data_IF_507163510381
#
_entry.id   IF_507163510381
#
_cell.length_a   1.000
_cell.length_b   1.000
_cell.length_c   1.000
_cell.angle_alpha   90.00
_cell.angle_beta   90.00
_cell.angle_gamma   90.00
#
_symmetry.space_group_name_H-M   'P 1'
#
loop_
_entity.id
_entity.type
_entity.pdbx_description
1 polymer ?
#
# COMPACT_ATOMS: atom_id res chain seq x y z
N UNK A 1 -29.81 -24.11 -10.88
CA UNK A 1 -30.76 -23.14 -9.73
C UNK A 1 -29.97 -21.77 -9.34
N UNK A 2 -30.24 -20.34 -10.02
CA UNK A 2 -29.96 -19.58 -9.02
C UNK A 2 -30.19 -19.34 -7.39
N UNK A 3 -29.55 -19.17 -6.56
CA UNK A 3 -29.68 -18.88 -5.46
C UNK A 3 -30.37 -17.79 -5.30
N UNK A 4 -31.42 -18.00 -4.69
CA UNK A 4 -32.46 -16.75 -4.76
C UNK A 4 -31.99 -15.42 -3.92
N UNK A 5 -32.11 -14.24 -4.31
CA UNK A 5 -31.24 -13.22 -3.69
C UNK A 5 -31.65 -13.44 -1.92
N UNK A 6 -30.33 -13.08 -1.28
CA UNK A 6 -30.25 -13.03 0.23
C UNK A 6 -31.29 -11.32 0.51
N UNK A 7 -31.98 -11.84 1.30
CA UNK A 7 -32.77 -10.46 2.27
C UNK A 7 -31.64 -9.75 2.44
N UNK A 8 -31.35 -8.07 2.17
CA UNK A 8 -30.08 -7.58 2.92
C UNK A 8 -30.34 -7.84 4.24
N UNK A 9 -29.02 -8.22 5.00
CA UNK A 9 -29.77 -8.03 6.47
C UNK A 9 -29.54 -6.87 7.25
N UNK A 10 -30.41 -6.66 8.36
CA UNK A 10 -31.11 -5.36 8.80
C UNK A 10 -29.88 -4.94 9.24
N UNK A 11 -29.49 -3.45 8.86
CA UNK A 11 -28.97 -2.70 9.19
C UNK A 11 -28.72 -2.73 11.10
N UNK A 12 -27.68 -2.56 11.29
CA UNK A 12 -27.30 -2.25 13.03
C UNK A 12 -28.69 -1.42 13.55
N UNK A 13 -29.43 -2.15 14.24
CA UNK A 13 -30.61 -0.68 14.70
C UNK A 13 -30.06 0.48 15.30
N UNK A 14 -28.39 0.37 16.20
CA UNK A 14 -28.25 1.82 16.73
C UNK A 14 -27.22 2.91 15.38
N UNK A 15 -27.06 2.55 14.30
CA UNK A 15 -26.95 3.61 13.05
C UNK A 15 -28.08 3.81 12.62
N UNK A 16 -27.86 5.26 12.50
CA UNK A 16 -29.07 6.19 12.17
C UNK A 16 -28.84 6.04 10.57
N UNK A 17 -30.49 5.78 9.84
CA UNK A 17 -30.67 5.60 8.62
C UNK A 17 -30.13 6.67 7.94
N UNK A 18 -29.69 8.23 8.34
CA UNK A 18 -29.70 9.15 7.05
C UNK A 18 -27.76 8.95 7.39
N UNK A 19 -27.11 8.44 7.99
CA UNK A 19 -25.99 8.34 8.07
C UNK A 19 -25.67 6.76 7.13
N UNK A 20 -26.38 6.18 6.76
CA UNK A 20 -26.26 4.80 5.87
C UNK A 20 -25.96 5.30 4.28
N UNK A 21 -24.88 4.74 3.93
CA UNK A 21 -24.50 4.92 2.38
C UNK A 21 -24.42 3.19 1.76
N UNK A 22 -25.30 3.31 0.77
CA UNK A 22 -25.53 1.66 0.48
C UNK A 22 -24.52 1.75 -0.77
N UNK A 23 -23.19 2.16 -0.38
CA UNK A 23 -21.97 1.21 -1.72
C UNK A 23 -21.07 0.30 -0.56
N UNK A 24 -20.23 -0.06 -1.51
CA UNK A 24 -18.95 -0.85 -1.25
C UNK A 24 -17.77 0.35 -1.55
N UNK A 25 -17.10 0.34 -0.78
CA UNK A 25 -15.97 1.53 -0.56
C UNK A 25 -14.81 0.63 -1.78
N UNK A 26 -14.90 -0.10 -1.76
CA UNK A 26 -13.48 -0.75 -2.80
C UNK A 26 -14.15 -1.25 -4.04
N UNK A 27 -15.82 -2.02 -3.79
CA UNK A 27 -15.88 -2.22 -5.14
C UNK A 27 -15.85 -0.51 -6.48
N UNK A 28 -16.48 0.74 -5.68
CA UNK A 28 -16.32 1.84 -6.01
C UNK A 28 -15.15 2.25 -6.84
N UNK A 29 -14.05 1.78 -5.60
CA UNK A 29 -12.88 2.78 -6.25
C UNK A 29 -12.53 2.05 -7.26
N UNK A 30 -12.75 0.40 -7.62
CA UNK A 30 -12.09 -0.19 -8.38
C UNK A 30 -12.81 0.09 -9.82
N UNK A 31 -14.61 -0.08 -9.49
CA UNK A 31 -15.44 0.65 -11.01
C UNK A 31 -14.71 1.96 -11.75
N UNK A 32 -14.84 2.90 -10.53
CA UNK A 32 -13.69 4.17 -10.99
C UNK A 32 -12.45 4.51 -11.54
N UNK A 33 -11.68 3.44 -11.66
CA UNK A 33 -10.32 3.45 -12.15
C UNK A 33 -9.42 3.97 -11.90
N UNK A 34 -9.60 5.38 -12.86
CA UNK A 34 -8.52 6.30 -13.72
C UNK A 34 -9.28 7.68 -12.49
N UNK A 35 -10.66 7.82 -12.21
CA UNK A 35 -11.08 8.28 -11.28
C UNK A 35 -11.35 8.04 -10.17
N UNK A 36 -10.56 6.80 -9.86
CA UNK A 36 -10.97 6.98 -8.20
C UNK A 36 -11.02 8.00 -6.98
N UNK A 37 -9.49 8.46 -7.58
CA UNK A 37 -9.60 9.78 -6.42
C UNK A 37 -10.09 10.63 -6.14
N UNK A 38 -10.53 11.28 -7.41
CA UNK A 38 -11.70 12.16 -7.94
C UNK A 38 -13.28 11.98 -7.23
N UNK A 39 -13.20 10.63 -7.50
CA UNK A 39 -15.03 10.33 -6.55
C UNK A 39 -14.85 10.43 -5.29
N UNK A 40 -13.10 9.62 -4.53
CA UNK A 40 -12.93 9.72 -3.46
C UNK A 40 -12.99 11.21 -2.65
N UNK A 41 -12.61 12.09 -3.62
CA UNK A 41 -12.44 13.55 -3.25
C UNK A 41 -14.03 14.23 -2.97
N UNK A 42 -14.84 13.51 -3.76
CA UNK A 42 -16.49 14.44 -3.92
C UNK A 42 -17.17 13.59 -2.53
N UNK A 43 -16.48 12.53 -2.13
CA UNK A 43 -17.48 11.93 -0.51
C UNK A 43 -17.03 13.03 0.76
N UNK A 44 -16.35 13.54 0.37
CA UNK A 44 -16.12 15.26 1.37
C UNK A 44 -17.18 16.35 1.60
N UNK A 45 -18.12 16.06 -0.01
CA UNK A 45 -18.66 16.72 0.11
C UNK A 45 -20.30 16.21 0.39
N UNK A 46 -20.17 15.46 -0.40
CA UNK A 46 -21.62 14.46 -0.94
C UNK A 46 -21.94 13.24 0.74
N UNK A 47 -21.58 13.38 1.37
CA UNK A 47 -21.24 12.12 2.88
C UNK A 47 -21.41 12.82 3.80
N UNK A 48 -21.90 12.90 5.14
CA UNK A 48 -21.78 13.49 6.27
C UNK A 48 -20.14 12.84 6.53
N UNK A 49 -19.18 13.74 8.11
CA UNK A 49 -18.00 13.74 8.26
C UNK A 49 -17.97 11.69 8.38
N UNK A 50 -18.96 11.50 9.12
CA UNK A 50 -18.56 9.67 9.63
C UNK A 50 -20.17 9.03 8.82
N UNK A 51 -19.72 8.26 8.28
CA UNK A 51 -21.07 7.63 7.89
C UNK A 51 -21.09 5.78 7.85
N UNK A 52 -21.92 5.35 7.49
CA UNK A 52 -22.10 3.73 8.08
C UNK A 52 -22.08 3.34 6.04
N UNK A 53 -21.49 2.32 5.94
CA UNK A 53 -21.48 1.16 4.53
C UNK A 53 -22.13 -0.02 5.26
N UNK A 54 -22.47 -0.84 4.61
CA UNK A 54 -23.26 -1.98 5.03
C UNK A 54 -22.67 -3.19 4.75
N UNK A 55 -21.07 -2.92 3.72
CA UNK A 55 -20.72 -3.91 2.93
C UNK A 55 -19.10 -3.71 2.67
N UNK A 56 -17.89 -4.03 2.83
CA UNK A 56 -16.47 -3.92 2.49
C UNK A 56 -15.79 -4.75 2.07
N UNK A 57 -16.11 -5.13 0.59
CA UNK A 57 -16.32 -6.69 -0.04
C UNK A 57 -16.76 -7.53 0.65
N UNK A 58 -16.01 -8.85 0.91
CA UNK A 58 -16.82 -10.16 1.75
C UNK A 58 -16.82 -9.31 3.43
N UNK A 59 -16.86 -8.24 3.78
CA UNK A 59 -16.56 -8.01 5.30
C UNK A 59 -17.67 -7.32 5.34
N UNK A 60 -18.38 -7.33 7.25
CA UNK A 60 -19.50 -6.97 7.42
C UNK A 60 -19.33 -5.31 7.39
N UNK A 61 -20.65 -4.78 7.49
CA UNK A 61 -20.66 -3.40 7.32
C UNK A 61 -19.80 -2.16 8.31
N UNK A 62 -19.21 -1.28 7.94
CA UNK A 62 -18.57 -0.08 9.02
C UNK A 62 -18.52 1.08 8.85
N UNK A 63 -17.93 1.69 9.74
CA UNK A 63 -18.34 3.21 10.05
C UNK A 63 -16.78 3.73 9.01
N UNK A 64 -17.49 4.61 8.71
CA UNK A 64 -16.40 5.32 7.07
C UNK A 64 -15.96 6.74 7.93
N UNK A 65 -15.14 7.06 9.31
CA UNK A 65 -14.61 8.61 9.34
C UNK A 65 -13.91 9.09 7.73
N UNK A 66 -14.08 10.44 7.30
CA UNK A 66 -13.81 10.87 6.06
C UNK A 66 -12.34 11.80 6.18
N UNK A 67 -12.71 12.78 7.53
CA UNK A 67 -11.82 13.73 7.78
C UNK A 67 -10.56 13.20 8.74
N UNK A 68 -9.57 14.07 8.36
CA UNK A 68 -8.18 13.37 8.86
C UNK A 68 -7.91 13.90 10.46
N UNK A 69 -9.02 14.77 10.91
CA UNK A 69 -8.75 14.66 12.29
C UNK A 69 -9.77 13.64 13.03
N UNK A 70 -10.56 13.14 12.56
CA UNK A 70 -11.37 11.82 13.24
C UNK A 70 -10.28 10.93 13.10
N UNK A 71 -9.94 10.40 11.43
CA UNK A 71 -9.00 9.32 11.89
C UNK A 71 -7.70 9.43 12.82
N UNK A 72 -7.32 11.12 12.94
CA UNK A 72 -5.39 11.17 13.44
C UNK A 72 -6.30 10.63 15.26
N UNK A 73 -7.42 11.09 15.35
CA UNK A 73 -7.88 10.89 16.98
C UNK A 73 -7.95 9.33 17.26
N UNK A 74 -8.88 8.26 15.96
CA UNK A 74 -8.52 6.66 16.29
C UNK A 74 -7.59 6.44 16.31
N UNK A 75 -6.59 6.43 15.20
CA UNK A 75 -5.69 6.07 15.61
C UNK A 75 -4.66 6.23 16.48
N UNK A 76 -4.73 7.75 17.15
CA UNK A 76 -4.06 7.85 18.63
C UNK A 76 -4.39 6.96 19.77
N UNK A 77 -6.19 6.69 19.79
CA UNK A 77 -6.39 5.51 20.94
C UNK A 77 -6.51 3.85 20.41
N UNK A 78 -5.47 3.20 20.82
CA UNK A 78 -5.33 2.00 20.31
C UNK A 78 -6.25 0.98 21.49
N UNK A 79 -6.84 2.22 22.78
CA UNK A 79 -7.50 1.16 23.73
C UNK A 79 -8.90 1.06 22.92
N UNK A 80 -9.77 1.89 22.51
CA UNK A 80 -10.70 1.95 22.26
C UNK A 80 -10.90 1.55 20.98
N UNK A 81 -9.87 1.81 19.68
CA UNK A 81 -10.17 1.60 18.63
C UNK A 81 -8.75 0.03 18.36
N UNK A 82 -9.04 -0.85 18.44
CA UNK A 82 -7.90 -2.15 18.48
C UNK A 82 -7.82 -2.75 17.12
N UNK A 83 -6.48 -3.13 16.64
CA UNK A 83 -6.05 -3.05 15.65
C UNK A 83 -6.09 -4.92 15.59
N UNK A 84 -6.41 -5.60 16.65
CA UNK A 84 -6.51 -7.53 17.03
C UNK A 84 -7.89 -7.82 16.28
N UNK A 85 -7.12 -9.00 15.38
CA UNK A 85 -7.85 -9.78 14.90
C UNK A 85 -8.01 -8.57 13.28
N UNK A 86 -7.28 -7.96 12.90
CA UNK A 86 -7.23 -6.95 11.38
C UNK A 86 -7.62 -8.09 9.95
N UNK A 87 -6.83 -8.85 10.34
CA UNK A 87 -6.84 -9.91 8.97
C UNK A 87 -7.26 -11.20 9.25
N UNK A 88 -7.99 -11.78 8.20
CA UNK A 88 -8.38 -13.29 8.79
C UNK A 88 -7.65 -14.25 8.10
N UNK A 89 -6.09 -14.11 7.90
CA UNK A 89 -5.22 -15.28 7.76
C UNK A 89 -5.18 -16.50 8.83
N UNK A 90 -4.75 -16.13 9.42
CA UNK A 90 -4.93 -17.16 10.80
C UNK A 90 -6.22 -17.67 11.15
N UNK A 91 -7.11 -16.90 11.26
CA UNK A 91 -8.65 -17.62 11.37
C UNK A 91 -8.79 -18.19 10.03
N UNK A 92 -8.90 -17.98 9.16
CA UNK A 92 -8.61 -19.01 7.67
C UNK A 92 -8.18 -20.30 7.60
N UNK A 93 -6.79 -20.41 8.39
CA UNK A 93 -6.03 -21.86 8.61
C UNK A 93 -6.30 -22.48 9.78
N UNK A 94 -7.40 -21.60 10.65
CA UNK A 94 -7.91 -22.82 12.15
C UNK A 94 -6.70 -22.42 12.73
N UNK A 95 -5.50 -21.20 12.79
CA UNK A 95 -4.58 -21.12 13.50
C UNK A 95 -4.68 -19.67 14.88
N UNK A 96 -3.71 -19.51 15.38
CA UNK A 96 -3.90 -18.53 16.46
C UNK A 96 -3.05 -17.85 16.63
N UNK A 97 -2.11 -17.43 16.02
CA UNK A 97 -0.69 -16.83 15.33
C UNK A 97 -1.41 -15.26 15.40
N UNK A 98 -0.87 -14.33 15.00
CA UNK A 98 -0.95 -12.60 14.81
C UNK A 98 0.43 -12.28 14.44
N UNK A 99 -0.67 -11.27 13.08
CA UNK A 99 0.62 -10.47 12.46
C UNK A 99 1.31 -9.12 13.44
N UNK A 100 2.40 -9.70 13.91
CA UNK A 100 3.02 -8.98 14.80
C UNK A 100 3.93 -7.83 14.29
N UNK A 101 4.06 -6.33 14.28
CA UNK A 101 3.00 -5.65 15.44
C UNK A 101 1.78 -5.44 14.83
N UNK A 102 1.34 -5.38 13.94
CA UNK A 102 -0.08 -4.96 13.25
C UNK A 102 -1.20 -5.34 13.94
N UNK A 103 -1.50 -6.47 13.95
CA UNK A 103 -2.34 -7.03 15.31
C UNK A 103 -2.05 -7.12 16.82
N UNK A 104 -1.65 -6.48 17.01
CA UNK A 104 -1.11 -6.48 18.63
C UNK A 104 -1.56 -4.75 18.99
N UNK A 105 -2.29 -4.53 20.22
CA UNK A 105 -2.27 -3.52 20.93
C UNK A 105 -1.16 -3.38 22.21
N UNK A 106 -1.06 -1.80 21.87
CA UNK A 106 -0.63 -1.21 23.52
C UNK A 106 -0.74 -1.61 24.45
N UNK A 107 -0.04 -2.60 25.96
CA UNK A 107 1.35 -1.77 25.77
C UNK A 107 2.40 -3.23 24.85
N UNK A 108 1.80 -4.38 24.77
CA UNK A 108 2.61 -5.20 24.26
C UNK A 108 3.21 -5.15 22.74
N UNK A 109 2.06 -3.97 21.58
CA UNK A 109 2.37 -3.92 20.83
C UNK A 109 4.26 -2.99 20.70
N UNK A 110 4.49 -2.10 22.14
CA UNK A 110 5.72 -1.36 21.99
C UNK A 110 6.82 -2.76 21.94
N UNK A 111 6.86 -3.89 22.68
CA UNK A 111 8.07 -5.09 22.60
C UNK A 111 8.84 -5.17 21.11
N UNK A 112 7.32 -5.53 20.00
CA UNK A 112 7.17 -6.14 18.66
C UNK A 112 7.92 -4.67 18.02
N UNK A 113 7.54 -3.52 18.27
CA UNK A 113 8.21 -2.49 17.49
C UNK A 113 9.74 -2.03 17.98
N UNK A 114 9.96 -2.66 19.03
CA UNK A 114 11.42 -2.11 19.36
C UNK A 114 12.33 -3.29 19.23
N UNK A 115 11.98 -4.64 18.70
CA UNK A 115 12.86 -5.41 17.68
C UNK A 115 12.74 -5.10 16.18
N UNK A 116 12.14 -4.34 15.39
CA UNK A 116 11.42 -4.21 14.22
C UNK A 116 12.18 -2.86 13.81
N UNK A 117 11.86 -1.68 14.68
CA UNK A 117 12.39 -0.17 14.08
C UNK A 117 13.93 0.50 14.36
N UNK A 118 14.37 -0.93 14.89
CA UNK A 118 16.43 -0.55 14.54
C UNK A 118 16.65 -1.11 12.97
N UNK A 119 15.70 -2.10 12.63
CA UNK A 119 16.74 -2.66 11.34
C UNK A 119 15.73 -1.52 9.92
N UNK A 120 15.08 -0.16 10.37
CA UNK A 120 14.38 0.57 9.31
C UNK A 120 14.71 1.89 9.69
N UNK A 121 15.59 1.83 10.70
CA UNK A 121 16.32 3.47 10.37
C UNK A 121 17.00 4.05 9.57
N UNK A 122 16.52 5.31 9.14
CA UNK A 122 17.45 6.23 8.08
C UNK A 122 18.60 5.46 7.65
N UNK A 123 19.45 5.38 8.41
CA UNK A 123 21.09 5.34 8.71
C UNK A 123 21.22 3.46 8.35
N UNK A 124 20.25 2.92 8.47
CA UNK A 124 19.92 1.41 7.92
C UNK A 124 19.37 1.57 6.29
N UNK A 125 18.81 2.18 6.18
CA UNK A 125 17.95 2.22 5.13
C UNK A 125 18.83 3.12 3.95
N UNK A 126 20.20 4.39 4.39
CA UNK A 126 21.12 5.05 3.68
C UNK A 126 22.23 3.30 3.32
N UNK A 127 22.23 2.83 4.14
CA UNK A 127 23.51 1.83 3.48
C UNK A 127 22.71 1.11 2.87
N UNK A 128 21.63 0.62 2.38
CA UNK A 128 20.80 0.24 1.45
C UNK A 128 21.00 0.64 0.06
N UNK A 129 21.24 2.19 0.16
CA UNK A 129 20.76 2.75 -1.35
C UNK A 129 21.72 2.49 -2.54
N UNK A 130 23.29 2.02 -2.40
CA UNK A 130 23.65 1.61 -3.10
C UNK A 130 22.58 0.16 -4.30
N UNK A 131 22.52 -0.76 -3.46
CA UNK A 131 22.02 -1.84 -4.08
C UNK A 131 21.20 -1.91 -4.66
N UNK A 132 19.95 -0.76 -3.78
CA UNK A 132 18.57 -0.33 -4.43
C UNK A 132 19.11 0.35 -5.55
N UNK A 133 19.89 1.16 -5.71
CA UNK A 133 20.22 2.04 -6.98
C UNK A 133 20.92 0.91 -8.25
N UNK A 134 21.72 -0.14 -7.80
CA UNK A 134 21.88 -1.07 -8.75
C UNK A 134 20.88 -1.71 -9.55
N UNK A 135 20.16 -2.65 -8.65
CA UNK A 135 18.79 -2.84 -8.87
C UNK A 135 18.02 -2.28 -9.73
N UNK A 136 17.64 -1.28 -9.54
CA UNK A 136 16.88 -0.39 -10.29
C UNK A 136 17.35 0.11 -11.94
N UNK A 137 18.67 -0.01 -11.81
CA UNK A 137 19.72 0.47 -13.27
C UNK A 137 19.40 -0.99 -14.11
N UNK A 138 19.62 -2.05 -13.32
CA UNK A 138 19.42 -3.56 -14.47
C UNK A 138 17.42 -3.40 -14.69
N UNK A 139 17.08 -3.22 -14.01
CA UNK A 139 15.49 -3.38 -14.37
C UNK A 139 15.33 -2.20 -15.62
N UNK A 140 15.62 -1.41 -15.57
CA UNK A 140 16.04 -0.29 -16.47
C UNK A 140 16.30 -0.49 -17.46
N UNK A 141 17.66 -1.45 -17.72
CA UNK A 141 18.40 -1.55 -18.89
C UNK A 141 17.78 -2.60 -19.16
N UNK A 142 16.86 -3.49 -18.88
CA UNK A 142 16.24 -4.60 -19.92
C UNK A 142 14.98 -3.87 -20.67
N UNK A 143 14.77 -2.65 -20.70
CA UNK A 143 13.84 -2.00 -21.50
C UNK A 143 14.34 -0.93 -21.92
N UNK A 144 15.06 -0.38 -21.46
CA UNK A 144 15.11 1.35 -21.91
C UNK A 144 15.31 1.07 -24.20
N UNK A 145 15.84 0.00 -24.09
CA UNK A 145 15.97 0.06 -25.84
C UNK A 145 14.78 -0.59 -26.51
N UNK A 146 13.69 -0.83 -25.79
CA UNK A 146 12.66 -1.21 -26.38
C UNK A 146 11.70 -0.36 -26.78
N UNK A 147 11.72 0.32 -26.14
CA UNK A 147 10.55 1.93 -26.47
C UNK A 147 9.42 1.78 -25.96
N UNK A 148 9.20 0.79 -25.52
CA UNK A 148 7.53 0.97 -24.57
C UNK A 148 8.34 -0.95 -23.04
N UNK A 149 7.25 -0.63 -22.13
CA UNK A 149 7.39 -1.74 -21.93
C UNK A 149 5.54 -2.10 -21.14
N UNK A 150 5.27 -2.90 -20.49
CA UNK A 150 4.43 -3.23 -19.19
C UNK A 150 5.64 -2.56 -18.09
N UNK A 151 4.99 -1.15 -17.29
CA UNK A 151 5.92 -1.18 -16.54
C UNK A 151 5.82 -1.73 -14.94
N UNK A 152 4.37 -2.21 -14.54
CA UNK A 152 4.58 -3.03 -13.67
C UNK A 152 4.99 -4.46 -13.52
N UNK A 153 5.14 -4.87 -14.88
CA UNK A 153 5.96 -6.64 -15.32
C UNK A 153 7.67 -6.66 -15.00
N UNK A 154 7.91 -5.24 -16.13
CA UNK A 154 9.04 -4.90 -16.21
C UNK A 154 10.11 -4.17 -14.73
N UNK A 155 9.21 -3.20 -13.88
CA UNK A 155 10.21 -2.58 -13.05
C UNK A 155 9.13 -2.58 -11.78
N UNK A 156 7.98 -1.93 -11.42
CA UNK A 156 7.09 -1.46 -10.58
C UNK A 156 6.81 -3.09 -9.22
N UNK A 157 6.75 -4.19 -9.55
CA UNK A 157 6.87 -5.24 -9.37
C UNK A 157 7.81 -6.09 -8.94
N UNK A 158 9.15 -6.11 -10.05
CA UNK A 158 10.32 -7.05 -9.69
C UNK A 158 11.25 -5.53 -8.67
N UNK A 159 11.10 -4.96 -8.64
CA UNK A 159 11.80 -4.06 -8.00
C UNK A 159 12.41 -4.24 -6.58
N UNK A 160 10.95 -3.67 -5.58
CA UNK A 160 10.29 -3.88 -4.57
C UNK A 160 11.17 -5.44 -3.99
N UNK A 161 10.12 -5.93 -5.01
CA UNK A 161 10.44 -7.44 -4.24
C UNK A 161 11.97 -7.87 -4.49
N UNK A 162 12.53 -7.68 -5.17
CA UNK A 162 14.41 -7.85 -5.37
C UNK A 162 14.72 -7.21 -3.85
N UNK A 163 14.58 -6.04 -3.33
CA UNK A 163 14.77 -5.01 -2.68
C UNK A 163 14.91 -5.70 -1.18
N UNK A 164 13.47 -6.00 -0.90
CA UNK A 164 12.72 -6.90 0.11
C UNK A 164 13.54 -8.49 0.42
N UNK A 165 13.80 -9.16 -0.76
CA UNK A 165 14.52 -10.33 -0.93
C UNK A 165 15.81 -10.15 -0.26
N UNK A 166 16.12 -9.33 -0.75
CA UNK A 166 17.66 -9.02 -0.49
C UNK A 166 18.06 -8.97 1.26
N UNK A 167 16.89 -7.98 1.46
CA UNK A 167 16.91 -7.05 3.14
C UNK A 167 16.37 -8.58 4.03
N UNK A 168 15.81 -9.65 3.57
CA UNK A 168 15.22 -10.31 4.22
C UNK A 168 16.34 -11.73 4.29
N UNK A 169 17.08 -11.73 3.34
CA UNK A 169 18.08 -12.84 2.88
C UNK A 169 17.77 -13.76 2.36
N UNK A 170 16.29 -14.03 1.88
CA UNK A 170 15.40 -14.43 0.88
C UNK A 170 16.08 -14.83 -0.29
N UNK A 171 15.97 -16.34 -0.97
CA UNK A 171 16.41 -16.33 -2.42
C UNK A 171 15.62 -15.92 -3.31
N UNK A 172 16.42 -15.07 -3.84
CA UNK A 172 16.54 -13.98 -5.38
C UNK A 172 15.46 -14.82 -6.57
N UNK A 173 15.97 -16.00 -6.08
CA UNK A 173 15.29 -17.00 -7.79
C UNK A 173 13.23 -17.32 -7.29
N UNK A 174 13.80 -17.27 -5.95
CA UNK A 174 12.12 -17.38 -5.53
C UNK A 174 11.28 -16.13 -5.78
N UNK A 175 11.74 -15.14 -6.38
CA UNK A 175 11.03 -13.87 -6.80
C UNK A 175 9.41 -14.40 -7.43
N UNK A 176 9.50 -15.34 -8.29
CA UNK A 176 8.19 -15.31 -9.22
C UNK A 176 7.06 -16.29 -8.26
N UNK A 177 7.70 -16.58 -7.19
CA UNK A 177 7.08 -17.63 -6.65
C UNK A 177 6.00 -16.57 -5.18
N UNK A 178 7.23 -15.07 -5.04
CA UNK A 178 6.50 -14.25 -3.83
C UNK A 178 5.54 -13.14 -4.61
N UNK A 179 5.89 -13.18 -5.61
CA UNK A 179 4.95 -12.19 -6.58
C UNK A 179 3.86 -12.47 -7.01
N UNK A 180 4.02 -13.87 -7.16
CA UNK A 180 2.63 -14.88 -7.27
C UNK A 180 1.34 -15.11 -6.19
N UNK A 181 2.18 -15.50 -4.93
CA UNK A 181 1.45 -15.34 -3.27
C UNK A 181 1.01 -13.88 -3.31
N UNK A 182 1.87 -12.57 -3.53
CA UNK A 182 1.53 -11.03 -3.27
C UNK A 182 0.07 -11.36 -3.97
N UNK A 183 -0.20 -11.26 -5.12
CA UNK A 183 -1.10 -11.06 -6.36
C UNK A 183 -2.01 -11.53 -5.92
N UNK A 184 -2.35 -13.18 -5.22
CA UNK A 184 -3.44 -13.86 -4.92
C UNK A 184 -3.87 -13.31 -3.88
N UNK A 185 -3.21 -13.34 -2.58
CA UNK A 185 -3.11 -13.03 -1.13
C UNK A 185 -3.81 -12.02 -1.33
N UNK A 186 -3.56 -10.46 -1.46
CA UNK A 186 -4.16 -9.42 -1.09
C UNK A 186 -4.93 -9.06 -1.95
N UNK A 187 -5.10 -9.80 -3.87
CA UNK A 187 -6.10 -9.01 -4.80
C UNK A 187 -7.23 -9.76 -4.96
N UNK A 188 -6.93 -11.19 -4.35
CA UNK A 188 -7.96 -11.80 -4.40
C UNK A 188 -9.38 -12.26 -3.71
N UNK A 189 -10.90 -11.93 -4.18
CA UNK A 189 -11.84 -11.67 -3.56
C UNK A 189 -12.40 -13.46 -3.18
N UNK A 190 -11.59 -14.48 -4.15
CA UNK A 190 -11.74 -15.67 -3.35
C UNK A 190 -10.96 -16.16 -2.29
N UNK A 191 -12.46 -16.83 -1.22
CA UNK A 191 -11.61 -17.49 0.16
C UNK A 191 -10.79 -18.41 -0.10
N UNK A 192 -11.34 -19.31 -0.82
CA UNK A 192 -10.60 -20.41 -0.96
C UNK A 192 -9.00 -20.57 -1.56
N UNK A 193 -8.52 -19.70 -2.30
CA UNK A 193 -7.48 -18.75 -3.28
C UNK A 193 -6.54 -18.40 -2.20
N UNK A 194 -7.02 -17.41 -1.18
CA UNK A 194 -6.94 -16.34 0.31
C UNK A 194 -6.09 -17.41 0.71
N UNK A 195 -6.99 -18.62 1.10
CA UNK A 195 -6.76 -19.34 1.96
C UNK A 195 -5.42 -20.25 1.88
N UNK A 196 -5.31 -21.14 0.37
CA UNK A 196 -4.51 -21.92 -0.06
C UNK A 196 -3.25 -21.22 -0.02
N UNK A 197 -3.08 -20.10 -0.41
CA UNK A 197 -2.01 -18.95 -0.56
C UNK A 197 -1.46 -18.66 0.73
N UNK A 198 -2.20 -18.26 1.91
CA UNK A 198 -1.83 -18.20 3.34
C UNK A 198 -1.16 -19.73 3.57
N UNK A 199 -1.78 -20.67 3.44
CA UNK A 199 -1.39 -22.15 3.79
C UNK A 199 0.41 -22.28 3.26
N UNK A 200 0.01 -21.84 1.76
CA UNK A 200 1.72 -21.95 0.82
C UNK A 200 2.57 -21.66 1.72
N UNK A 201 2.21 -19.81 2.41
CA UNK A 201 3.19 -18.98 2.68
C UNK A 201 3.63 -19.15 4.29
N UNK A 202 2.85 -20.00 4.59
CA UNK A 202 3.11 -20.26 5.74
C UNK A 202 4.03 -21.31 6.06
N UNK A 203 3.55 -22.05 5.33
CA UNK A 203 4.26 -23.44 5.18
C UNK A 203 6.07 -23.40 4.93
N UNK A 204 6.34 -22.30 4.06
CA UNK A 204 7.35 -21.93 3.42
C UNK A 204 8.18 -21.24 4.56
N UNK A 205 7.45 -20.15 4.80
CA UNK A 205 8.00 -19.58 5.92
C UNK A 205 8.51 -20.43 7.13
N UNK A 206 7.52 -21.39 8.14
CA UNK A 206 7.91 -22.32 8.65
C UNK A 206 9.38 -23.32 8.40
N UNK A 207 9.30 -24.11 6.93
CA UNK A 207 10.74 -24.38 6.71
C UNK A 207 11.58 -23.78 6.90
N UNK A 208 11.92 -22.30 6.20
CA UNK A 208 12.65 -21.38 6.09
C UNK A 208 13.30 -21.27 8.18
N UNK A 209 12.43 -21.10 8.62
CA UNK A 209 12.60 -20.80 10.20
C UNK A 209 13.65 -21.84 10.94
N UNK A 210 13.13 -23.24 10.14
CA UNK A 210 13.52 -24.55 11.05
C UNK A 210 15.05 -24.65 10.09
N UNK A 211 14.95 -24.08 9.20
CA UNK A 211 16.32 -23.91 8.32
C UNK A 211 17.40 -22.96 8.81
N UNK A 212 16.96 -22.12 9.01
CA UNK A 212 17.68 -20.82 9.87
C UNK A 212 18.01 -21.36 11.01
N UNK A 213 17.49 -22.13 12.04
CA UNK A 213 17.31 -22.75 13.43
C UNK A 213 18.86 -23.53 13.30
N UNK A 214 18.78 -24.26 12.10
CA UNK A 214 19.83 -25.86 11.87
C UNK A 214 20.88 -24.46 11.71
N UNK A 215 20.60 -23.86 10.63
CA UNK A 215 22.18 -23.02 10.03
C UNK A 215 21.81 -21.49 10.29
N UNK A 216 22.65 -20.76 11.43
CA UNK A 216 21.90 -19.31 11.39
C UNK A 216 22.52 -18.91 10.17
N UNK A 217 22.02 -17.63 9.62
CA UNK A 217 22.72 -16.95 8.59
C UNK A 217 22.77 -15.01 9.01
N UNK A 218 23.37 -13.98 8.04
CA UNK A 218 23.23 -13.13 8.59
C UNK A 218 22.05 -12.31 7.92
N UNK A 219 20.99 -12.79 8.24
CA UNK A 219 19.70 -12.61 7.50
C UNK A 219 18.58 -11.97 9.21
N UNK A 220 16.88 -11.82 8.38
CA UNK A 220 16.33 -10.90 9.31
C UNK A 220 15.65 -12.42 10.16
N UNK A 221 15.80 -13.27 9.70
CA UNK A 221 14.94 -14.67 10.37
C UNK A 221 15.78 -14.89 11.56
N UNK A 222 17.32 -15.16 11.26
CA UNK A 222 18.70 -15.00 12.39
C UNK A 222 18.40 -14.09 12.80
N UNK A 223 18.46 -13.26 12.94
CA UNK A 223 18.23 -11.96 13.38
C UNK A 223 17.06 -12.06 14.72
N UNK A 224 16.13 -12.73 14.32
CA UNK A 224 14.61 -12.95 15.05
C UNK A 224 14.96 -14.01 16.11
N UNK A 225 15.45 -15.06 15.81
CA UNK A 225 16.14 -16.22 16.59
C UNK A 225 17.00 -16.11 17.32
N UNK A 226 17.56 -15.03 17.29
CA UNK A 226 18.53 -14.34 18.30
C UNK A 226 17.80 -13.39 19.35
N UNK A 227 16.83 -12.90 19.05
CA UNK A 227 15.92 -11.99 19.51
C UNK A 227 15.05 -11.95 20.54
N UNK A 228 14.62 -11.21 21.53
CA UNK A 228 13.98 -11.61 23.05
C UNK A 228 13.21 -10.79 22.92
N UNK A 229 12.11 -11.38 23.59
CA UNK A 229 10.73 -10.23 24.16
C UNK A 229 10.90 -10.47 25.83
N UNK A 230 10.53 -9.83 26.77
CA UNK A 230 10.22 -10.08 28.14
C UNK A 230 11.57 -10.84 29.10
N UNK A 231 12.93 -11.27 28.28
CA UNK A 231 14.17 -11.79 28.29
C UNK A 231 13.28 -13.57 28.25
N UNK A 232 12.67 -13.37 27.01
CA UNK A 232 12.20 -14.70 26.58
C UNK A 232 12.56 -14.94 24.90
N UNK A 233 13.17 -15.66 24.26
CA UNK A 233 12.84 -16.40 22.71
C UNK A 233 11.34 -15.85 22.46
N UNK A 234 11.58 -15.25 20.60
CA UNK A 234 10.38 -15.47 20.50
C UNK A 234 9.95 -16.88 20.40
N UNK A 235 8.32 -16.87 20.17
CA UNK A 235 7.66 -18.53 20.03
C UNK A 235 7.71 -18.43 18.78
N UNK A 236 7.28 -19.95 18.65
CA UNK A 236 7.17 -20.01 16.43
C UNK A 236 6.24 -19.53 15.98
N UNK A 237 4.83 -18.96 16.96
CA UNK A 237 3.76 -18.20 15.99
C UNK A 237 4.26 -16.85 16.10
N UNK A 238 4.81 -16.15 16.91
CA UNK A 238 5.45 -15.20 17.13
C UNK A 238 6.44 -14.60 15.79
N UNK A 239 7.34 -15.79 15.36
CA UNK A 239 8.23 -15.47 14.57
C UNK A 239 7.58 -16.06 13.39
N UNK A 240 6.49 -16.72 13.03
CA UNK A 240 5.38 -16.49 11.86
C UNK A 240 4.97 -15.23 11.15
N UNK A 241 4.37 -14.95 12.68
CA UNK A 241 3.62 -13.32 12.63
C UNK A 241 4.44 -12.63 11.95
N UNK A 242 5.64 -12.10 12.52
CA UNK A 242 6.77 -11.18 11.96
C UNK A 242 6.70 -11.36 10.35
N UNK A 243 7.60 -12.33 10.51
CA UNK A 243 8.17 -13.15 8.97
C UNK A 243 6.73 -12.69 8.44
N UNK A 244 5.78 -13.06 8.61
CA UNK A 244 4.40 -13.15 7.63
C UNK A 244 3.97 -11.81 7.46
N UNK A 245 4.38 -10.97 8.32
CA UNK A 245 3.64 -9.30 8.43
C UNK A 245 4.80 -8.71 7.45
N UNK A 246 6.22 -9.04 7.58
CA UNK A 246 7.00 -8.21 6.80
C UNK A 246 6.80 -8.85 5.40
N UNK A 247 6.71 -10.25 4.80
CA UNK A 247 6.40 -10.52 3.79
C UNK A 247 5.15 -9.45 2.95
N UNK A 248 3.38 -9.78 3.65
CA UNK A 248 2.76 -9.04 3.13
C UNK A 248 2.81 -7.00 3.01
N UNK A 249 3.76 -6.97 4.13
CA UNK A 249 3.88 -5.19 3.76
C UNK A 249 4.55 -4.76 2.94
N UNK A 250 5.59 -5.58 2.71
CA UNK A 250 6.92 -4.91 1.85
C UNK A 250 6.53 -5.40 0.50
N UNK A 251 6.19 -5.81 0.15
CA UNK A 251 6.07 -6.63 -2.12
C UNK A 251 4.71 -5.53 -2.22
N UNK A 252 3.68 -5.44 -1.75
CA UNK A 252 2.40 -4.59 -2.48
C UNK A 252 2.56 -3.58 -2.55
N UNK A 253 3.06 -2.63 -1.79
CA UNK A 253 3.17 -1.28 -0.99
C UNK A 253 3.43 -0.16 -2.25
N UNK A 254 4.54 0.05 -2.32
CA UNK A 254 5.59 0.47 -3.47
C UNK A 254 5.49 -0.15 -4.55
N UNK A 255 5.26 -1.15 -4.83
CA UNK A 255 4.83 -1.49 -6.03
C UNK A 255 3.60 -0.70 -6.77
N UNK A 256 2.43 -0.64 -5.57
CA UNK A 256 1.10 -0.15 -6.04
C UNK A 256 1.13 1.57 -5.78
N UNK A 257 2.37 2.13 -5.10
CA UNK A 257 2.85 3.68 -5.52
C UNK A 257 3.28 4.37 -6.42
N UNK A 258 4.24 3.04 -7.19
CA UNK A 258 5.42 3.14 -8.26
C UNK A 258 4.15 3.42 -9.46
N UNK A 259 2.58 2.53 -9.53
CA UNK A 259 2.70 2.38 -10.55
C UNK A 259 1.63 3.52 -10.77
N UNK A 260 0.89 3.94 -9.54
CA UNK A 260 0.16 4.91 -9.58
C UNK A 260 0.95 6.51 -10.00
N UNK A 261 2.12 6.63 -9.37
CA UNK A 261 3.19 7.70 -10.22
C UNK A 261 3.35 7.76 -11.08
N UNK A 262 3.95 6.77 -11.69
CA UNK A 262 4.29 6.50 -13.07
C UNK A 262 3.32 7.12 -13.83
N UNK A 263 1.80 6.19 -13.56
CA UNK A 263 0.52 7.38 -14.42
C UNK A 263 0.58 8.29 -14.49
N UNK A 264 0.74 9.04 -12.99
CA UNK A 264 0.26 10.40 -12.84
C UNK A 264 1.35 11.18 -14.30
N UNK A 265 2.90 10.79 -13.89
CA UNK A 265 3.96 11.07 -14.32
C UNK A 265 3.69 11.36 -16.46
N UNK A 266 2.64 9.89 -16.43
CA UNK A 266 2.86 9.82 -18.16
C UNK A 266 1.54 10.52 -18.59
N UNK A 267 0.84 11.25 -17.92
CA UNK A 267 -0.20 11.44 -17.84
C UNK A 267 -0.26 13.05 -17.73
N UNK A 268 0.79 13.70 -17.13
CA UNK A 268 1.22 14.92 -16.62
C UNK A 268 2.96 15.34 -17.23
N UNK A 269 2.87 15.39 -18.83
CA UNK A 269 4.41 15.44 -18.87
C UNK A 269 5.06 16.99 -18.85
N UNK A 270 4.23 17.99 -18.19
CA UNK A 270 4.47 19.12 -17.57
C UNK A 270 5.47 19.11 -16.61
N UNK A 271 4.62 17.84 -15.52
CA UNK A 271 5.25 17.75 -14.36
C UNK A 271 6.10 16.58 -14.65
N UNK A 272 6.11 16.12 -15.36
CA UNK A 272 7.56 15.23 -15.67
C UNK A 272 8.75 15.97 -16.40
N UNK A 273 8.48 17.16 -16.66
CA UNK A 273 9.72 17.91 -17.45
C UNK A 273 9.81 18.99 -16.09
N UNK A 274 9.21 19.01 -15.04
CA UNK A 274 9.91 19.78 -14.12
C UNK A 274 10.75 19.32 -13.54
N UNK A 275 10.53 18.16 -12.84
CA UNK A 275 11.09 16.91 -12.46
C UNK A 275 12.76 16.87 -12.74
N UNK A 276 12.74 16.69 -14.37
CA UNK A 276 13.70 16.25 -14.86
C UNK A 276 14.51 17.82 -14.92
N UNK A 277 13.87 18.84 -14.79
CA UNK A 277 14.72 20.37 -14.99
C UNK A 277 15.54 20.66 -13.35
N UNK A 278 14.40 20.17 -12.13
CA UNK A 278 14.81 20.07 -11.33
C UNK A 278 14.84 18.78 -10.15
N UNK A 279 15.65 18.37 -10.84
CA UNK A 279 15.51 16.58 -9.56
C UNK A 279 15.71 16.63 -8.19
N UNK A 280 16.22 17.95 -7.30
CA UNK A 280 16.01 17.69 -5.96
C UNK A 280 14.07 18.20 -5.43
N UNK A 281 13.31 18.58 -6.39
CA UNK A 281 12.24 18.60 -6.08
C UNK A 281 11.50 16.97 -6.22
N UNK A 282 11.98 16.04 -6.62
CA UNK A 282 11.60 14.50 -6.76
C UNK A 282 11.89 14.15 -5.16
N UNK A 283 12.06 14.61 -3.98
CA UNK A 283 11.77 14.17 -2.62
C UNK A 283 10.74 15.18 -2.10
N UNK A 284 10.12 15.71 -2.77
CA UNK A 284 8.93 16.64 -2.36
C UNK A 284 7.79 15.87 -2.94
N UNK A 285 8.00 15.85 -4.43
CA UNK A 285 6.98 15.15 -5.45
C UNK A 285 6.66 13.41 -5.27
N UNK A 286 7.73 12.87 -4.55
CA UNK A 286 7.29 11.46 -3.73
C UNK A 286 6.16 11.80 -2.49
N UNK A 287 6.50 12.93 -1.33
CA UNK A 287 5.36 12.88 -0.41
C UNK A 287 4.22 13.75 -1.15
N UNK A 288 4.04 14.45 -2.25
CA UNK A 288 2.77 15.02 -2.44
C UNK A 288 1.82 13.70 -3.17
N UNK A 289 2.88 13.01 -4.29
CA UNK A 289 1.90 11.82 -4.64
C UNK A 289 1.79 10.42 -3.43
N UNK A 290 2.54 10.76 -2.75
CA UNK A 290 1.84 9.58 -1.57
C UNK A 290 0.91 9.75 -0.72
N UNK A 291 0.67 11.17 -0.68
CA UNK A 291 -0.91 12.03 -0.76
C UNK A 291 -1.60 11.93 -1.16
N UNK A 292 -1.52 12.34 -2.02
CA UNK A 292 -2.65 12.41 -3.42
C UNK A 292 -2.96 11.04 -3.94
N UNK A 293 -1.91 10.12 -3.75
CA UNK A 293 -2.27 8.15 -4.38
C UNK A 293 -1.96 7.79 -3.31
N UNK A 294 -2.30 8.14 -1.67
CA UNK A 294 -2.78 7.08 -0.96
C UNK A 294 -2.87 6.33 -1.42
N UNK A 295 -3.27 4.32 -0.71
CA UNK A 295 -3.14 3.50 -0.82
C UNK A 295 -3.65 2.42 -0.05
N UNK A 296 -3.92 2.51 0.98
CA UNK A 296 -3.79 1.79 2.29
C UNK A 296 -5.12 1.86 3.26
N UNK A 297 -6.15 1.11 2.95
CA UNK A 297 -7.35 1.00 4.11
C UNK A 297 -7.08 -0.37 4.67
N UNK A 298 -7.34 0.16 5.97
CA UNK A 298 -7.11 -0.58 7.45
C UNK A 298 -8.34 -0.73 7.97
N UNK A 299 -8.18 -1.23 9.08
CA UNK A 299 -9.96 -1.47 10.43
C UNK A 299 -9.83 -1.23 11.43
N UNK A 300 -10.34 -1.06 12.64
CA UNK A 300 -10.40 -1.29 13.67
C UNK A 300 -11.41 -2.00 14.04
N UNK A 301 -11.62 -2.37 15.51
CA UNK A 301 -12.48 -2.72 16.39
C UNK A 301 -12.89 -2.01 17.22
N UNK A 302 -13.75 -1.11 17.63
CA UNK A 302 -14.49 -0.79 18.61
C UNK A 302 -14.27 -1.38 19.93
N UNK A 303 -13.74 -1.15 21.03
CA UNK A 303 -14.02 -2.31 21.91
C UNK A 303 -14.72 -1.66 23.22
N UNK A 304 -15.03 -0.33 23.36
CA UNK A 304 -16.06 0.36 24.28
C UNK A 304 -16.86 1.19 23.45
N UNK A 305 -18.52 1.74 24.09
CA UNK A 305 -19.25 2.85 23.30
C UNK A 305 -18.67 4.06 23.40
N UNK A 306 -18.56 4.49 22.28
CA UNK A 306 -18.05 5.33 21.93
C UNK A 306 -18.56 6.94 20.97
N UNK A 307 -18.06 8.42 21.66
CA UNK A 307 -19.12 9.07 20.60
C UNK A 307 -17.76 9.64 19.63
N UNK A 308 -17.66 9.89 18.57
CA UNK A 308 -16.56 10.69 17.54
C UNK A 308 -17.59 11.35 16.81
N UNK A 309 -17.62 12.61 16.69
CA UNK A 309 -18.55 13.98 16.35
C UNK A 309 -19.83 13.80 17.13
N UNK A 310 -20.59 13.00 16.20
CA UNK A 310 -21.88 13.33 16.91
C UNK A 310 -22.78 11.86 16.37
N UNK A 311 -21.70 10.61 16.43
CA UNK A 311 -21.62 9.43 15.81
C UNK A 311 -21.86 8.88 17.69
N UNK A 312 -22.54 7.88 18.09
CA UNK A 312 -21.85 7.04 18.82
C UNK A 312 -21.39 5.41 18.20
N UNK A 313 -20.44 5.18 18.24
CA UNK A 313 -20.26 3.96 17.88
C UNK A 313 -20.06 2.62 19.24
N UNK A 314 -21.05 1.68 18.79
CA UNK A 314 -20.60 0.42 19.58
C UNK A 314 -19.41 -0.17 19.82
N UNK A 315 -19.54 -0.70 20.83
CA UNK A 315 -18.69 -2.04 21.18
C UNK A 315 -18.94 -3.34 20.14
N UNK A 316 -17.67 -3.51 19.23
CA UNK A 316 -17.97 -4.58 18.07
C UNK A 316 -17.88 -3.92 16.76
N UNK A 317 -18.67 -2.76 16.84
CA UNK A 317 -18.48 -1.83 15.49
C UNK A 317 -17.00 -2.10 14.80
N UNK A 318 -17.29 -1.95 13.48
CA UNK A 318 -15.76 -1.81 13.12
C UNK A 318 -15.87 -0.55 12.24
N UNK A 319 -14.39 0.29 12.18
CA UNK A 319 -13.79 1.32 11.79
C UNK A 319 -12.78 1.16 10.57
N UNK A 320 -13.42 1.72 9.42
CA UNK A 320 -12.30 1.72 8.20
C UNK A 320 -11.64 3.03 8.52
N UNK A 321 -10.36 2.67 8.76
CA UNK A 321 -9.01 3.99 8.13
C UNK A 321 -8.43 3.99 7.02
N UNK A 322 -9.37 4.88 5.91
CA UNK A 322 -9.09 4.83 5.23
C UNK A 322 -8.08 6.46 4.63
N UNK A 323 -6.90 6.03 4.13
CA UNK A 323 -5.65 6.48 4.29
C UNK A 323 -6.08 7.99 2.78
N UNK A 324 -6.79 7.25 1.81
CA UNK A 324 -7.08 8.10 0.54
C UNK A 324 -8.17 9.13 1.14
N UNK A 325 -9.03 8.67 1.98
CA UNK A 325 -10.04 9.97 2.41
C UNK A 325 -9.38 11.23 3.49
N UNK A 326 -8.85 10.55 4.32
CA UNK A 326 -7.57 11.25 4.96
C UNK A 326 -6.61 12.22 4.19
N UNK A 327 -6.28 11.93 3.06
CA UNK A 327 -5.21 13.01 2.67
C UNK A 327 -6.05 14.16 1.47
N UNK A 328 -7.27 13.37 0.67
CA UNK A 328 -8.33 14.20 0.26
C UNK A 328 -9.20 15.17 0.89
N UNK A 329 -8.43 15.20 2.38
CA UNK A 329 -9.51 16.07 3.24
C UNK A 329 -9.48 17.70 2.90
N UNK A 330 -10.14 18.34 2.39
CA UNK A 330 -10.27 19.77 2.05
C UNK A 330 -9.91 20.78 3.38
N UNK A 331 -10.42 20.19 4.26
CA UNK A 331 -9.90 20.84 5.96
C UNK A 331 -8.69 20.88 5.88
N UNK A 332 -7.87 20.10 5.13
CA UNK A 332 -6.56 19.89 5.80
C UNK A 332 -5.69 20.52 4.32
N UNK A 333 -5.86 19.76 3.15
CA UNK A 333 -5.15 20.28 2.11
C UNK A 333 -5.99 20.66 1.09
N UNK A 334 -5.50 22.64 0.92
CA UNK A 334 -5.98 22.97 -0.22
C UNK A 334 -6.05 22.82 -1.51
N UNK A 335 -7.22 22.53 -2.30
CA UNK A 335 -6.55 21.68 -3.54
C UNK A 335 -6.38 20.38 -3.33
N UNK A 336 -7.61 19.99 -2.35
CA UNK A 336 -6.60 18.37 -2.00
C UNK A 336 -6.72 17.20 -3.30
N UNK A 337 -7.57 18.00 -3.98
CA UNK A 337 -7.62 16.93 -5.52
C UNK A 337 -6.95 17.12 -6.28
N UNK A 338 -6.09 18.03 -6.21
CA UNK A 338 -4.55 18.27 -7.06
C UNK A 338 -3.33 17.70 -6.67
N UNK A 339 -2.34 17.53 -7.22
CA UNK A 339 -1.05 17.11 -7.13
C UNK A 339 -0.09 18.57 -6.99
N UNK A 340 0.22 19.18 -6.47
CA UNK A 340 1.23 20.35 -6.54
C UNK A 340 2.46 20.05 -5.86
N UNK A 341 3.29 19.37 -6.58
CA UNK A 341 5.09 19.43 -6.14
C UNK A 341 5.88 20.87 -5.26
N UNK A 342 4.69 21.67 -4.90
CA UNK A 342 5.06 22.62 -4.38
C UNK A 342 4.51 23.47 -2.98
N UNK A 343 3.45 21.89 -2.42
CA UNK A 343 2.81 22.01 -1.60
C UNK A 343 3.70 21.88 -0.67
N UNK A 344 3.59 22.83 0.84
CA UNK A 344 4.44 22.97 1.74
C UNK A 344 4.48 21.72 2.38
N UNK A 345 5.36 21.09 2.68
CA UNK A 345 5.41 19.51 3.34
C UNK A 345 5.44 20.08 4.94
N UNK A 346 5.27 21.48 5.40
CA UNK A 346 4.90 21.92 6.91
C UNK A 346 3.87 21.86 7.21
N UNK A 347 2.51 21.75 6.75
CA UNK A 347 1.06 22.71 7.15
C UNK A 347 0.73 21.50 7.47
N UNK A 348 0.56 19.96 7.25
CA UNK A 348 -0.16 18.74 8.34
C UNK A 348 0.86 17.49 7.44
N UNK A 349 1.49 17.04 7.97
CA UNK A 349 1.89 15.22 7.39
C UNK A 349 0.99 15.07 6.91
N UNK A 350 0.74 14.06 5.90
CA UNK A 350 0.17 13.42 5.15
C UNK A 350 -0.20 12.06 5.77
N UNK A 351 -1.18 10.71 5.90
CA UNK A 351 -1.07 9.72 6.38
C UNK A 351 -1.48 8.18 5.46
N UNK A 352 -0.26 8.74 4.63
CA UNK A 352 -0.18 7.36 3.59
C UNK A 352 0.38 6.58 4.32
N UNK A 353 1.73 6.55 5.50
CA UNK A 353 1.88 5.51 6.32
C UNK A 353 1.38 5.55 7.64
N UNK A 354 -0.29 5.89 7.62
CA UNK A 354 -0.68 5.74 9.03
C UNK A 354 -0.44 6.88 10.09
N UNK A 355 -0.81 6.76 11.33
CA UNK A 355 -0.36 7.61 12.40
C UNK A 355 -0.52 6.85 13.70
N UNK A 356 0.08 7.77 14.39
CA UNK A 356 0.14 6.81 15.80
C UNK A 356 0.72 5.24 16.16
N UNK A 357 0.73 5.38 16.71
CA UNK A 357 1.51 3.88 17.56
C UNK A 357 1.68 3.28 16.27
N UNK A 358 0.86 2.42 15.50
CA UNK A 358 1.04 1.65 14.19
C UNK A 358 1.40 2.67 13.00
N UNK A 359 2.02 3.73 12.88
CA UNK A 359 2.60 4.25 11.70
C UNK A 359 3.75 3.22 11.35
N UNK A 360 3.99 3.17 10.02
CA UNK A 360 4.68 2.51 9.00
C UNK A 360 6.00 2.19 9.53
N UNK A 361 6.55 1.18 9.94
CA UNK A 361 8.17 0.72 10.40
C UNK A 361 9.18 1.13 8.79
N UNK A 362 8.14 0.43 7.85
CA UNK A 362 8.81 0.35 6.37
C UNK A 362 9.00 1.99 5.83
N UNK A 363 8.55 3.26 6.22
CA UNK A 363 8.33 4.44 6.06
C UNK A 363 9.83 5.11 5.35
N UNK A 364 10.62 4.77 5.82
CA UNK A 364 11.94 5.11 5.56
C UNK A 364 12.21 4.81 4.11
N UNK A 365 12.35 3.06 4.25
CA UNK A 365 12.62 2.53 2.75
C UNK A 365 11.91 2.59 2.04
N UNK A 366 10.84 3.04 2.02
CA UNK A 366 9.21 3.11 0.71
C UNK A 366 9.80 4.13 0.24
N UNK A 367 10.25 5.43 1.33
CA UNK A 367 10.44 6.76 0.56
C UNK A 367 11.62 6.61 -0.40
N UNK A 368 12.69 5.67 -0.08
CA UNK A 368 14.05 5.67 -0.41
C UNK A 368 13.68 4.78 -2.19
N UNK A 369 13.11 3.72 -1.71
CA UNK A 369 12.78 2.91 -3.27
C UNK A 369 11.96 3.70 -3.85
N UNK A 370 10.66 4.68 -3.73
CA UNK A 370 9.92 5.46 -4.77
C UNK A 370 11.21 6.77 -5.11
N UNK A 371 11.88 7.22 -4.75
CA UNK A 371 12.73 8.59 -5.20
C UNK A 371 13.88 7.75 -6.04
N UNK A 372 14.41 6.92 -5.22
CA UNK A 372 15.42 6.53 -6.72
C UNK A 372 14.71 5.87 -8.04
N UNK A 373 13.59 4.83 -7.80
CA UNK A 373 12.64 4.88 -9.06
C UNK A 373 13.08 6.30 -9.50
N UNK A 374 12.38 7.42 -9.27
CA UNK A 374 11.80 8.38 -9.68
C UNK A 374 13.04 8.86 -10.37
N UNK A 375 13.72 9.29 -9.57
CA UNK A 375 15.28 9.60 -10.06
C UNK A 375 15.77 8.92 -11.27
N UNK A 376 15.79 7.73 -11.00
CA UNK A 376 16.46 6.75 -12.30
C UNK A 376 15.97 6.62 -13.91
N UNK A 377 14.85 6.62 -13.33
CA UNK A 377 13.84 6.98 -14.45
C UNK A 377 13.57 8.04 -15.58
N UNK A 378 13.43 9.11 -14.85
CA UNK A 378 13.58 10.58 -15.38
C UNK A 378 14.47 10.76 -15.74
N UNK A 379 15.80 10.18 -15.32
CA UNK A 379 17.36 10.58 -15.74
C UNK A 379 17.40 10.09 -17.39
N UNK A 380 17.06 8.47 -17.00
CA UNK A 380 17.58 7.66 -18.07
C UNK A 380 17.15 7.33 -19.44
N UNK A 381 15.41 7.02 -19.24
CA UNK A 381 14.19 7.28 -20.31
C UNK A 381 14.38 8.49 -21.16
N UNK A 382 13.77 8.69 -21.88
CA UNK A 382 13.31 9.79 -22.57
C UNK A 382 11.65 10.26 -21.98
N UNK A 383 11.26 11.23 -22.39
CA UNK A 383 9.93 11.83 -21.86
C UNK A 383 9.19 10.61 -22.22
N UNK A 384 8.25 10.24 -21.35
CA UNK A 384 7.10 8.62 -21.46
C UNK A 384 5.73 8.87 -21.37
N UNK A 385 4.95 8.10 -21.90
CA UNK A 385 3.63 8.35 -22.01
C UNK A 385 2.95 7.00 -21.86
N UNK A 386 1.52 6.98 -21.39
CA UNK A 386 0.44 5.88 -21.34
C UNK A 386 0.55 5.61 -23.05
N UNK A 387 1.27 4.06 -23.24
CA UNK A 387 0.62 3.38 -24.86
C UNK A 387 -0.36 3.53 -25.27
N UNK A 388 -0.40 4.07 -26.78
CA UNK A 388 -1.37 3.77 -27.62
C UNK A 388 -2.43 2.85 -27.11
N UNK A 389 -3.97 2.67 -26.94
CA UNK A 389 -4.59 1.59 -27.07
C UNK A 389 -4.82 0.94 -25.67
N UNK A 390 -4.19 1.50 -24.63
CA UNK A 390 -3.99 0.56 -23.24
C UNK A 390 -4.89 1.62 -22.48
N UNK A 391 -6.06 0.58 -21.45
CA UNK A 391 -6.49 0.95 -20.41
C UNK A 391 -5.75 0.44 -19.21
N UNK A 392 -5.08 0.82 -18.23
CA UNK A 392 -4.81 0.75 -17.09
C UNK A 392 -5.99 0.23 -16.26
N UNK A 393 -5.72 -1.20 -15.56
CA UNK A 393 -6.55 -1.84 -14.94
C UNK A 393 -6.26 -1.88 -13.48
N UNK A 394 -7.40 -1.55 -13.04
CA UNK A 394 -6.86 -0.68 -10.86
C UNK A 394 -7.85 -2.23 -10.18
N UNK A 395 -7.09 -1.83 -9.13
CA UNK A 395 -7.90 -3.03 -7.72
C UNK A 395 -7.80 -2.54 -6.53
N UNK A 396 -9.04 -2.56 -5.81
CA UNK A 396 -9.02 -1.47 -4.75
C UNK A 396 -9.45 -2.84 -4.01
N UNK A 397 -8.26 -3.87 -3.14
CA UNK A 397 -8.72 -4.19 -1.64
C UNK A 397 -7.69 -4.51 -0.63
N UNK A 398 -7.87 -3.69 0.44
CA UNK A 398 -7.29 -3.34 1.34
C UNK A 398 -6.03 -2.28 0.96
N UNK A 399 -5.16 -2.45 0.03
CA UNK A 399 -4.33 -1.91 -0.80
C UNK A 399 -5.39 -1.30 -2.56
N UNK A 400 -4.94 -0.33 -2.78
CA UNK A 400 -5.21 0.41 -4.02
C UNK A 400 -4.42 0.47 -4.83
N UNK A 401 -4.32 -0.56 -5.89
CA UNK A 401 -3.21 -0.36 -6.78
C UNK A 401 -3.57 -0.71 -8.37
N UNK A 402 -2.94 -0.60 -9.26
CA UNK A 402 -2.99 -0.80 -10.74
C UNK A 402 -2.40 -2.35 -10.78
N UNK A 403 -2.82 -2.99 -11.61
CA UNK A 403 -2.65 -4.10 -12.05
C UNK A 403 -1.62 -4.06 -13.64
N UNK A 404 -1.89 -2.76 -14.22
CA UNK A 404 -1.58 -3.39 -15.42
C UNK A 404 -0.61 -1.75 -16.38
N UNK A 405 0.26 -1.35 -16.58
CA UNK A 405 0.58 -0.04 -16.92
C UNK A 405 1.73 0.09 -18.11
N UNK A 406 0.80 0.07 -19.11
CA UNK A 406 2.19 -0.16 -20.20
C UNK A 406 2.08 1.80 -20.79
N UNK A 407 3.34 1.92 -20.66
CA UNK A 407 4.63 2.77 -20.81
C UNK A 407 4.83 2.99 -22.24
N UNK A 408 4.90 3.85 -23.09
CA UNK A 408 6.18 4.02 -24.31
C UNK A 408 6.53 5.78 -24.25
N UNK A 409 7.64 5.47 -25.25
CA UNK A 409 8.98 6.61 -25.30
C UNK A 409 9.49 6.55 -26.73
N UNK A 410 10.15 7.29 -26.95
CA UNK A 410 10.49 7.94 -28.47
C UNK A 410 12.06 6.90 -27.94
N UNK A 411 12.44 6.22 -29.24
CA UNK A 411 14.06 5.70 -29.12
C UNK A 411 14.79 6.80 -29.78
N UNK A 412 16.14 7.06 -29.43
CA UNK A 412 16.99 8.28 -30.28
C UNK A 412 17.36 7.61 -31.71
N UNK A 413 17.23 8.22 -32.41
CA UNK A 413 16.55 8.04 -34.20
C UNK A 413 15.03 8.19 -34.65
N UNK A 414 14.23 7.63 -33.68
CA UNK A 414 12.77 8.11 -35.23
C UNK A 414 12.44 9.04 -34.55
N UNK A 415 13.25 10.53 -34.16
CA UNK A 415 12.12 11.73 -34.20
C UNK A 415 12.74 12.40 -35.25
N UNK A 416 13.00 12.06 -36.33
CA UNK A 416 13.52 12.43 -37.86
C UNK A 416 11.63 12.39 -38.59
N UNK A 417 10.95 10.97 -38.66
CA UNK A 417 10.13 10.11 -39.36
C UNK A 417 8.82 11.23 -38.78
N UNK A 418 8.64 11.87 -37.16
CA UNK A 418 7.19 12.30 -36.94
C UNK A 418 7.37 13.55 -37.61
N UNK A 419 8.74 14.79 -38.20
CA UNK A 419 8.41 15.93 -38.65
C UNK A 419 8.38 15.72 -39.57
N UNK A 420 8.72 14.59 -40.57
CA UNK A 420 8.39 14.33 -42.05
C UNK A 420 7.02 14.45 -42.45
N UNK A 421 6.38 13.97 -41.87
CA UNK A 421 4.99 13.60 -41.99
C UNK A 421 3.99 14.60 -42.09
N UNK A 422 4.23 16.01 -40.66
CA UNK A 422 3.63 16.74 -40.47
C UNK A 422 3.66 17.95 -41.32
N UNK A 423 4.73 18.00 -42.35
CA UNK A 423 5.67 18.53 -43.63
C UNK A 423 4.63 18.34 -44.58
N UNK A 424 4.30 17.14 -44.79
CA UNK A 424 3.76 16.91 -46.10
C UNK A 424 2.25 16.54 -46.20
N UNK A 425 1.70 17.15 -44.56
CA UNK A 425 0.40 17.25 -44.87
C UNK A 425 0.06 18.88 -44.44
N UNK A 426 1.02 19.95 -44.68
CA UNK A 426 0.78 20.70 -44.94
C UNK A 426 1.00 21.26 -46.42
#
# INVERSE_FOLDING_TARGET
MNPAPETPEPFPAHVPSHLIRDFDLWAELTAQGENAYQWAATLHQTTPPIFWIPRLGFLPGTWVPRRAEDLRRILQDPQTFSSVGLTPYSMLLGESWRLAPLEIDPPEHAKYRALLNPLFTPKKVEALEQDIRLLANQLIDDVIAQGRCDFNEAFAKPFPTLIFLTLMGWPLEDRPLFQHWTQTLIKSFDLQTVTDNARAITTWIRTHIAERRANPGDDFTSYLLTSEIDGRPLTDDEMLGINFLIFIAGLDTVTSCLGLFFRHLARHPEQQAQLRADPELIGDAVEELLRSYSIVNMRRTVTCDVQIGEVTMKKGDMVLISTELANLDPEVFDEADKVDFQRSAGASPHMAFSYGVHRCVGSHLARRELRIAMELWLQRLPPFRIADNSTPRFNAFGVFGMEELHLQWDLPGNTASAQSKQAASA
#
